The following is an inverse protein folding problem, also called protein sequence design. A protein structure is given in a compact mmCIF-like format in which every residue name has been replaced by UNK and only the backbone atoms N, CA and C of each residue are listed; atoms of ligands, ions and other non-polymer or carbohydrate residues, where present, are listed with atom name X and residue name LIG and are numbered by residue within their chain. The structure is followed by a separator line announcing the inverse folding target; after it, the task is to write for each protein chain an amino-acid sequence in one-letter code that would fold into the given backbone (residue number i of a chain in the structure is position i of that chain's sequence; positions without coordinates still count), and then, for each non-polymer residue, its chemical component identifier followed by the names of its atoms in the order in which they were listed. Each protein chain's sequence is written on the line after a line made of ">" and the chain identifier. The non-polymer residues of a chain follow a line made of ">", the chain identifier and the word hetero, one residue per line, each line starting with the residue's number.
data_IF_061097826058
#
_entry.id   IF_061097826058
#
_cell.length_a   1.000
_cell.length_b   1.000
_cell.length_c   1.000
_cell.angle_alpha   90.00
_cell.angle_beta   90.00
_cell.angle_gamma   90.00
#
_symmetry.space_group_name_H-M   'P 1'
#
loop_
_entity.id
_entity.type
_entity.pdbx_description
1 polymer ?
#
# COMPACT_ATOMS: atom_id res chain seq x y z
N UNK A 1 15.50 18.45 -5.42
CA UNK A 1 15.21 18.03 -4.66
C UNK A 1 14.32 16.53 -5.19
N UNK A 2 15.30 15.84 -5.58
CA UNK A 2 14.90 14.37 -6.43
C UNK A 2 13.66 13.71 -5.21
N UNK A 3 12.13 13.69 -5.66
CA UNK A 3 11.31 13.40 -5.05
C UNK A 3 11.09 11.56 -5.32
N UNK A 4 11.77 10.30 -3.83
CA UNK A 4 12.37 9.61 -4.38
C UNK A 4 10.98 8.44 -4.36
N UNK A 5 10.79 7.69 -5.58
CA UNK A 5 9.60 6.87 -6.10
C UNK A 5 10.06 5.27 -4.95
N UNK A 6 8.82 4.76 -4.17
CA UNK A 6 8.92 3.49 -3.50
C UNK A 6 7.75 2.75 -4.11
N UNK A 7 8.26 1.60 -4.55
CA UNK A 7 7.26 0.65 -5.19
C UNK A 7 6.81 -0.17 -4.10
N UNK A 8 5.81 -0.74 -4.19
CA UNK A 8 4.75 -1.16 -3.27
C UNK A 8 4.62 -2.98 -3.80
N UNK A 9 5.47 -3.98 -3.23
CA UNK A 9 5.24 -5.31 -3.36
C UNK A 9 4.35 -5.99 -3.10
N UNK A 10 3.66 -6.59 -4.04
CA UNK A 10 2.65 -7.56 -3.80
C UNK A 10 1.09 -6.92 -4.23
N UNK A 11 1.17 -5.55 -4.78
CA UNK A 11 -0.08 -4.28 -5.04
C UNK A 11 -0.31 -4.49 -6.18
N UNK A 12 -1.59 -4.83 -6.70
CA UNK A 12 -2.34 -5.20 -7.60
C UNK A 12 -2.82 -3.99 -8.04
N UNK A 13 -2.43 -3.43 -9.28
CA UNK A 13 -3.38 -1.78 -9.79
C UNK A 13 -4.79 -2.15 -9.90
N UNK A 14 -5.52 -1.22 -9.11
CA UNK A 14 -7.00 -1.53 -8.81
C UNK A 14 -7.88 -0.97 -10.30
N UNK A 15 -6.68 -0.58 -11.37
CA UNK A 15 -7.51 -0.03 -12.64
C UNK A 15 -7.18 -1.15 -13.73
N UNK A 16 -5.68 -1.69 -13.65
CA UNK A 16 -5.51 -2.68 -14.90
C UNK A 16 -4.92 -3.85 -14.35
N UNK A 17 -5.19 -4.16 -12.94
CA UNK A 17 -4.77 -5.54 -12.67
C UNK A 17 -3.54 -6.13 -12.36
N UNK A 18 -2.60 -5.29 -13.19
CA UNK A 18 -1.18 -6.21 -13.06
C UNK A 18 -0.39 -5.93 -11.47
N UNK A 19 0.35 -6.74 -11.34
CA UNK A 19 0.91 -6.85 -10.02
C UNK A 19 2.26 -6.14 -10.28
N UNK A 20 2.47 -5.64 -8.88
CA UNK A 20 4.05 -4.98 -8.62
C UNK A 20 4.51 -3.97 -9.25
N UNK A 21 3.49 -3.13 -9.64
CA UNK A 21 3.93 -1.84 -10.81
C UNK A 21 2.82 -0.75 -9.85
N UNK A 22 2.99 -0.91 -8.71
CA UNK A 22 2.57 0.99 -7.88
C UNK A 22 3.63 1.30 -7.19
N UNK A 23 3.54 2.19 -7.31
CA UNK A 23 4.95 3.12 -6.71
C UNK A 23 4.61 4.33 -5.52
N UNK A 24 4.76 4.48 -4.83
CA UNK A 24 4.51 6.07 -4.18
C UNK A 24 5.36 6.84 -4.35
N UNK A 25 4.96 8.15 -4.52
CA UNK A 25 5.59 9.65 -5.27
C UNK A 25 5.14 10.45 -3.69
N UNK A 26 6.16 10.44 -3.12
CA UNK A 26 6.25 11.54 -1.99
C UNK A 26 6.44 13.39 -2.19
N UNK A 27 5.74 14.21 -2.24
CA UNK A 27 5.88 15.47 -2.24
C UNK A 27 5.58 16.47 -1.46
N UNK A 28 6.05 17.62 -1.51
CA UNK A 28 5.28 19.02 -0.08
C UNK A 28 4.11 18.59 -0.29
N UNK A 29 3.21 18.39 -1.69
CA UNK A 29 1.71 18.39 -1.07
C UNK A 29 1.46 17.24 -0.59
N UNK A 30 1.98 16.27 -0.40
CA UNK A 30 1.21 14.89 0.21
C UNK A 30 1.94 13.47 -0.30
N UNK A 31 1.06 12.48 -0.24
CA UNK A 31 1.87 10.92 -0.67
C UNK A 31 0.47 10.98 -1.56
N UNK A 32 1.10 10.36 -3.09
CA UNK A 32 0.05 9.38 -3.70
C UNK A 32 0.94 8.22 -4.82
N UNK A 33 -0.15 7.21 -4.66
CA UNK A 33 0.26 6.21 -5.29
C UNK A 33 -0.25 5.65 -6.81
N UNK A 34 0.91 5.74 -7.83
CA UNK A 34 0.73 5.68 -9.20
C UNK A 34 0.83 4.19 -9.97
N UNK A 35 0.10 3.49 -11.08
CA UNK A 35 0.84 2.42 -11.78
C UNK A 35 1.61 3.15 -12.37
N UNK A 36 2.89 2.22 -12.79
CA UNK A 36 3.47 2.24 -13.88
C UNK A 36 3.24 1.92 -15.54
N UNK A 37 1.94 0.89 -15.48
CA UNK A 37 1.33 0.54 -17.07
C UNK A 37 0.16 1.45 -17.65
N UNK A 38 -0.12 2.17 -16.51
CA UNK A 38 -1.85 2.58 -16.78
C UNK A 38 -1.82 4.38 -16.29
N UNK A 39 -2.48 5.11 -16.56
CA UNK A 39 -3.12 6.26 -15.87
C UNK A 39 -3.29 6.61 -14.48
N UNK A 40 -3.43 5.52 -13.79
CA UNK A 40 -4.19 5.34 -12.28
C UNK A 40 -2.74 5.96 -11.64
N UNK A 41 -3.62 7.07 -10.81
CA UNK A 41 -2.54 7.83 -9.49
C UNK A 41 -4.37 8.08 -8.52
N UNK A 42 -3.85 7.86 -7.36
CA UNK A 42 -4.32 7.97 -6.46
C UNK A 42 -3.96 8.97 -5.16
N UNK A 43 -4.38 9.99 -4.17
CA UNK A 43 -4.09 10.58 -3.23
C UNK A 43 -4.05 9.89 -1.88
N UNK A 44 -3.16 9.51 -1.22
CA UNK A 44 -3.13 8.52 0.02
C UNK A 44 -3.79 9.19 1.38
N UNK A 45 -3.80 10.64 1.21
CA UNK A 45 -4.54 11.76 2.16
C UNK A 45 -5.81 11.53 2.34
N UNK A 46 -6.80 11.24 0.65
CA UNK A 46 -7.93 11.39 0.22
C UNK A 46 -8.34 10.10 0.78
N UNK A 47 -7.85 8.99 1.21
CA UNK A 47 -7.95 7.32 1.72
C UNK A 47 -9.29 7.84 3.11
N UNK A 48 -9.55 7.28 3.29
CA UNK A 48 -10.27 6.97 4.42
C UNK A 48 -9.34 6.00 5.37
N UNK A 49 -9.29 7.02 6.11
CA UNK A 49 -8.03 5.30 7.52
C UNK A 49 -9.45 5.33 8.13
N UNK A 50 -8.86 3.61 7.47
CA UNK A 50 -9.87 2.67 7.78
C UNK A 50 -9.59 1.83 9.37
N UNK A 51 -9.95 2.48 9.92
CA UNK A 51 -9.53 2.49 11.40
C UNK A 51 -9.98 1.04 11.32
N UNK A 52 -8.73 0.07 11.03
CA UNK A 52 -8.61 -1.21 11.31
C UNK A 52 -8.42 -1.61 12.55
N UNK A 53 -9.25 -1.28 13.46
CA UNK A 53 -9.09 -1.45 15.38
C UNK A 53 -9.50 -3.03 15.47
N UNK A 54 -9.25 -3.97 14.62
CA UNK A 54 -9.10 -5.58 14.78
C UNK A 54 -8.50 -5.75 15.99
N UNK A 55 -8.57 -5.47 17.41
CA UNK A 55 -7.68 -5.81 18.35
C UNK A 55 -7.04 -6.99 17.88
N UNK A 56 -5.58 -6.77 17.96
CA UNK A 56 -4.53 -7.66 17.86
C UNK A 56 -4.72 -8.82 19.25
N UNK A 57 -5.27 -9.81 18.85
CA UNK A 57 -4.93 -10.89 20.59
C UNK A 57 -4.08 -11.19 20.91
N UNK A 58 -3.98 -11.60 22.29
CA UNK A 58 -2.86 -11.69 22.88
C UNK A 58 -1.90 -13.05 21.79
N UNK A 59 -0.58 -12.97 21.78
CA UNK A 59 0.28 -13.79 20.87
C UNK A 59 -0.15 -14.95 21.91
N UNK A 60 -0.47 -16.13 21.30
CA UNK A 60 -0.68 -17.85 21.88
C UNK A 60 0.46 -18.54 21.22
N UNK A 61 1.11 -19.60 21.64
CA UNK A 61 2.04 -20.54 21.23
C UNK A 61 1.65 -21.41 20.81
N UNK A 62 1.50 -22.02 19.77
CA UNK A 62 1.09 -23.39 18.45
C UNK A 62 2.15 -24.12 19.98
N UNK A 63 1.07 -24.97 19.44
CA UNK A 63 1.25 -26.94 20.32
C UNK A 63 1.70 -27.42 19.16
N UNK A 64 2.70 -27.75 18.50
CA UNK A 64 2.95 -28.73 17.39
C UNK A 64 2.95 -30.27 17.91
N UNK A 65 2.12 -31.28 17.57
CA UNK A 65 1.87 -32.43 18.17
C UNK A 65 3.74 -33.22 17.64
N UNK A 66 3.80 -34.27 18.77
CA UNK A 66 4.61 -35.05 18.51
C UNK A 66 4.88 -36.53 17.39
#
# INVERSE_FOLDING_TARGET
>A
MTSRKRFIAGAICPQCGVEDLIYVVQTAAGQSRHCNQCDFKQNLDDLPVASTEKAVGDWQPIKLRD
#
